data_IF_523486798209
#
_entry.id   IF_523486798209
#
_cell.length_a   1.000
_cell.length_b   1.000
_cell.length_c   1.000
_cell.angle_alpha   90.00
_cell.angle_beta   90.00
_cell.angle_gamma   90.00
#
_symmetry.space_group_name_H-M   'P 1'
#
loop_
_entity.id
_entity.type
_entity.pdbx_description
1 polymer ?
#
# COMPACT_ATOMS: atom_id res chain seq x y z
N UNK A 1 21.41 -23.32 7.15
CA UNK A 1 20.95 -21.88 7.97
C UNK A 1 19.69 -21.75 8.00
N UNK A 2 18.70 -21.65 9.13
CA UNK A 2 17.44 -21.36 8.78
C UNK A 2 16.63 -20.37 8.86
N UNK A 3 16.54 -19.99 7.65
CA UNK A 3 15.52 -18.52 7.61
C UNK A 3 14.14 -18.91 9.13
N UNK A 4 13.71 -17.84 9.15
CA UNK A 4 12.54 -17.39 10.24
C UNK A 4 11.04 -17.50 9.37
N UNK A 5 10.17 -18.34 9.82
CA UNK A 5 8.80 -18.28 8.98
C UNK A 5 8.10 -16.92 9.35
N UNK A 6 7.27 -16.07 7.92
CA UNK A 6 7.24 -14.64 7.96
C UNK A 6 5.59 -14.77 9.28
N UNK A 7 5.02 -15.58 8.97
CA UNK A 7 4.00 -15.75 10.26
C UNK A 7 4.10 -15.62 11.42
N UNK A 8 5.67 -15.86 11.98
CA UNK A 8 6.54 -15.80 13.08
C UNK A 8 6.83 -14.51 14.06
N UNK A 9 6.40 -13.94 13.05
CA UNK A 9 7.00 -12.16 13.18
C UNK A 9 5.86 -11.41 13.31
N UNK A 10 6.37 -10.84 14.78
CA UNK A 10 5.04 -9.99 15.35
C UNK A 10 5.66 -9.04 15.41
N UNK A 11 6.79 -8.53 14.83
CA UNK A 11 7.11 -6.72 14.70
C UNK A 11 6.25 -6.17 13.61
N UNK A 12 6.19 -4.66 13.47
CA UNK A 12 5.81 -4.27 12.53
C UNK A 12 6.44 -3.86 11.35
N UNK A 13 6.01 -3.21 10.00
CA UNK A 13 6.64 -3.39 8.93
C UNK A 13 7.30 -2.12 9.17
N UNK A 14 8.72 -2.13 8.95
CA UNK A 14 9.83 -0.97 8.82
C UNK A 14 10.28 -0.39 7.82
N UNK A 15 10.32 0.62 7.25
CA UNK A 15 10.84 0.84 6.26
C UNK A 15 11.69 2.39 6.25
N UNK A 16 12.93 2.46 5.86
CA UNK A 16 13.25 3.91 5.92
C UNK A 16 13.54 4.88 4.34
N UNK A 17 13.08 6.01 4.03
CA UNK A 17 13.08 6.86 2.68
C UNK A 17 14.79 7.53 2.59
N UNK A 18 15.46 6.88 2.25
CA UNK A 18 17.47 7.45 2.42
C UNK A 18 17.38 8.19 2.02
N UNK A 19 17.34 8.51 0.65
CA UNK A 19 16.92 9.71 -0.41
C UNK A 19 16.05 10.14 -1.49
N UNK A 20 15.71 11.37 -2.43
CA UNK A 20 15.03 11.28 -3.50
C UNK A 20 16.12 11.54 -4.41
N UNK A 21 16.23 11.42 -5.56
CA UNK A 21 17.72 11.65 -6.54
C UNK A 21 16.54 12.57 -7.35
N UNK A 22 17.32 12.96 -8.46
CA UNK A 22 16.57 13.13 -9.65
C UNK A 22 15.34 13.66 -9.70
N UNK A 23 15.59 14.99 -9.28
CA UNK A 23 14.10 15.55 -8.84
C UNK A 23 13.48 16.56 -10.23
N UNK A 24 12.75 16.46 -10.75
CA UNK A 24 12.67 17.05 -12.00
C UNK A 24 12.48 18.70 -11.57
N UNK A 25 13.20 19.31 -12.54
CA UNK A 25 13.73 21.26 -12.44
C UNK A 25 12.40 21.71 -12.07
N UNK A 26 11.14 21.49 -12.64
CA UNK A 26 10.30 21.87 -12.36
C UNK A 26 8.93 21.76 -11.38
N UNK A 27 10.20 21.20 -10.54
CA UNK A 27 9.65 21.05 -9.11
C UNK A 27 10.18 21.95 -8.57
N UNK A 28 9.44 22.93 -7.89
CA UNK A 28 9.49 23.98 -7.47
C UNK A 28 9.19 24.47 -5.47
N UNK A 29 8.45 23.56 -5.21
CA UNK A 29 8.08 23.00 -3.95
C UNK A 29 8.92 23.58 -2.93
N UNK A 30 8.40 23.99 -1.72
CA UNK A 30 8.75 24.52 -0.36
C UNK A 30 9.40 23.15 0.32
N UNK A 31 8.52 22.35 0.32
CA UNK A 31 8.88 20.83 0.91
C UNK A 31 7.74 19.83 0.23
N UNK A 32 9.01 18.96 0.49
CA UNK A 32 8.35 17.45 -0.59
C UNK A 32 7.90 16.57 0.68
N UNK A 33 7.06 15.64 0.61
CA UNK A 33 6.48 14.55 1.23
C UNK A 33 6.46 13.88 0.83
N UNK A 34 6.65 12.62 1.52
CA UNK A 34 6.59 11.07 0.88
C UNK A 34 4.96 10.45 1.83
N UNK A 35 4.12 10.19 1.06
CA UNK A 35 2.50 8.79 1.72
C UNK A 35 3.10 7.72 1.35
N UNK A 36 2.84 6.54 2.19
CA UNK A 36 3.04 5.15 2.03
C UNK A 36 2.18 4.43 2.51
N UNK A 37 1.87 3.87 1.92
CA UNK A 37 0.62 2.43 2.22
C UNK A 37 0.37 1.01 1.79
N UNK A 38 0.65 0.36 2.65
CA UNK A 38 0.45 -1.31 1.75
C UNK A 38 -0.65 -1.77 0.96
N UNK A 39 -0.64 -2.21 -0.27
CA UNK A 39 -1.93 -3.06 -1.04
C UNK A 39 -1.81 -4.28 -0.85
N UNK A 40 -3.01 -4.90 -0.81
CA UNK A 40 -3.14 -6.08 -1.24
C UNK A 40 -4.34 -6.44 -2.50
N UNK A 41 -4.52 -6.47 -3.30
CA UNK A 41 -4.93 -5.75 -4.48
C UNK A 41 -4.53 -4.68 -4.70
N UNK A 42 -6.20 -4.23 -4.89
CA UNK A 42 -6.85 -3.01 -4.96
C UNK A 42 -7.22 -2.16 -3.93
N UNK A 43 -7.20 -3.00 -2.63
CA UNK A 43 -7.16 -2.94 -1.06
C UNK A 43 -6.37 -2.33 -0.35
N UNK A 44 -6.10 -0.89 0.21
CA UNK A 44 -4.93 -0.74 0.89
C UNK A 44 -5.42 -1.45 2.55
N UNK A 45 -4.28 -1.66 2.78
CA UNK A 45 -4.27 -2.88 4.67
C UNK A 45 -4.33 -1.90 5.86
N UNK A 46 -3.88 -0.52 5.16
CA UNK A 46 -3.06 0.14 6.35
C UNK A 46 -3.70 1.37 6.06
N UNK A 47 -3.94 2.16 7.52
CA UNK A 47 -4.02 3.94 7.56
C UNK A 47 -2.81 4.60 6.83
N UNK A 48 -3.07 5.80 5.94
CA UNK A 48 -1.93 6.34 5.42
C UNK A 48 -1.22 6.83 6.02
N UNK A 49 0.26 6.85 6.11
CA UNK A 49 1.37 7.76 7.37
C UNK A 49 2.25 8.84 6.09
N UNK A 50 2.04 10.20 6.88
CA UNK A 50 2.97 10.94 5.88
C UNK A 50 4.31 11.17 7.21
N UNK A 51 5.15 10.76 6.75
CA UNK A 51 7.09 10.83 7.13
C UNK A 51 7.58 10.51 6.86
N UNK A 52 9.20 11.30 7.27
CA UNK A 52 10.35 10.78 6.58
C UNK A 52 10.69 9.52 6.85
N UNK A 53 10.60 8.84 8.23
CA UNK A 53 10.93 7.54 9.01
C UNK A 53 9.59 7.05 9.05
N UNK A 54 9.30 5.32 8.49
CA UNK A 54 8.01 5.12 8.61
C UNK A 54 8.28 4.01 9.20
N UNK A 55 7.76 4.16 10.20
CA UNK A 55 6.93 2.40 11.25
C UNK A 55 5.55 2.70 10.84
N UNK A 56 5.67 1.04 10.17
CA UNK A 56 3.85 1.46 9.86
C UNK A 56 3.67 0.19 11.15
N UNK A 57 2.83 1.11 12.22
CA UNK A 57 2.87 0.47 13.30
C UNK A 57 1.40 -0.63 13.36
N UNK A 58 0.36 0.11 12.57
CA UNK A 58 -0.59 -0.56 12.33
C UNK A 58 -0.43 -2.23 11.25
N UNK A 59 0.88 -2.48 11.01
CA UNK A 59 0.96 -3.08 10.04
C UNK A 59 2.05 -4.45 10.30
N UNK A 60 1.57 -5.64 11.53
CA UNK A 60 2.40 -6.61 11.62
C UNK A 60 2.80 -7.81 10.67
N UNK A 61 3.98 -7.79 10.47
CA UNK A 61 4.59 -8.73 9.53
C UNK A 61 3.74 -10.08 8.87
N UNK A 62 3.42 -10.68 10.44
CA UNK A 62 2.49 -11.77 9.92
C UNK A 62 1.40 -11.82 8.85
N UNK A 63 0.81 -10.65 9.59
CA UNK A 63 -0.52 -10.13 8.81
C UNK A 63 -0.24 -9.86 7.54
N UNK A 64 0.55 -9.80 6.40
CA UNK A 64 0.65 -9.32 5.48
C UNK A 64 0.52 -10.56 4.59
N UNK A 65 -0.52 -10.20 3.51
CA UNK A 65 -0.82 -10.93 2.65
C UNK A 65 0.58 -11.47 1.75
N UNK A 66 1.00 -12.80 1.09
CA UNK A 66 1.60 -12.91 0.18
C UNK A 66 2.17 -11.91 -0.71
N UNK A 67 1.24 -11.44 -1.46
CA UNK A 67 1.12 -10.54 -2.88
C UNK A 67 0.68 -8.91 -2.20
N UNK A 68 1.39 -8.39 -0.75
CA UNK A 68 1.19 -7.36 -0.17
C UNK A 68 2.30 -6.53 -1.28
N UNK A 69 1.83 -5.36 -1.45
CA UNK A 69 2.44 -3.89 -2.01
C UNK A 69 2.51 -2.99 -1.52
N UNK A 70 4.01 -2.28 -1.31
CA UNK A 70 4.39 -1.05 -0.76
C UNK A 70 4.47 -0.25 -1.29
N UNK A 71 3.36 0.62 -1.40
CA UNK A 71 3.20 1.96 -2.66
C UNK A 71 3.57 3.19 -1.58
N UNK A 72 4.76 3.90 -2.70
CA UNK A 72 4.72 5.04 -2.00
C UNK A 72 4.64 6.55 -3.31
N UNK A 73 3.75 7.21 -2.60
CA UNK A 73 3.41 8.48 -3.52
C UNK A 73 5.01 9.72 -2.81
N UNK A 74 5.43 10.63 -3.64
CA UNK A 74 5.62 11.56 -4.02
C UNK A 74 5.22 12.78 -4.00
N UNK A 75 4.68 13.75 -2.66
CA UNK A 75 4.11 15.20 -3.13
C UNK A 75 5.02 16.57 -2.69
N UNK A 76 4.64 17.34 -3.72
CA UNK A 76 4.90 18.81 -3.37
C UNK A 76 4.40 19.36 -2.91
N UNK A 77 4.89 20.24 -1.70
CA UNK A 77 3.86 21.29 -1.24
C UNK A 77 4.89 23.16 -1.43
N UNK A 78 3.56 23.80 -2.00
CA UNK A 78 4.14 24.97 -2.23
C UNK A 78 3.33 25.78 -1.04
N UNK A 79 3.63 26.67 -0.13
CA UNK A 79 2.88 26.93 0.65
C UNK A 79 1.64 28.58 0.01
N UNK A 80 0.96 28.56 -0.12
CA UNK A 80 0.38 29.84 -0.79
C UNK A 80 -0.03 30.66 0.04
N UNK A 81 0.69 31.71 -0.59
CA UNK A 81 0.70 33.25 0.63
C UNK A 81 -0.47 33.83 -0.25
N UNK A 82 -2.02 33.17 0.48
CA UNK A 82 -2.76 33.82 0.44
C UNK A 82 -3.33 35.22 0.92
N UNK A 83 -2.66 36.26 0.74
CA UNK A 83 -3.17 37.49 1.62
C UNK A 83 -5.00 37.78 1.74
N UNK A 84 -5.41 36.99 2.80
CA UNK A 84 -7.15 37.62 3.12
C UNK A 84 -8.21 37.04 1.96
N UNK A 85 -8.70 36.43 3.29
CA UNK A 85 -10.91 36.61 3.59
C UNK A 85 -11.07 35.44 4.26
N UNK A 86 -11.05 35.66 5.04
CA UNK A 86 -12.38 34.67 6.24
C UNK A 86 -13.91 34.99 5.83
N UNK A 87 -14.86 33.82 5.36
CA UNK A 87 -16.28 33.53 5.94
C UNK A 87 -16.22 31.96 4.74
N UNK A 88 -16.27 31.00 5.88
CA UNK A 88 -17.47 29.97 6.06
C UNK A 88 -17.11 28.64 6.61
N UNK A 89 -17.75 28.32 7.55
CA UNK A 89 -17.91 26.58 8.17
C UNK A 89 -17.47 25.89 7.12
N UNK A 90 -16.90 25.36 7.13
CA UNK A 90 -17.13 23.56 6.72
C UNK A 90 -16.35 22.45 7.27
N UNK A 91 -16.05 22.08 7.83
CA UNK A 91 -15.47 20.31 8.40
C UNK A 91 -13.97 20.52 8.00
N UNK A 92 -12.89 20.14 8.73
CA UNK A 92 -11.68 19.78 8.82
C UNK A 92 -11.73 18.46 7.93
N UNK A 93 -12.13 18.67 6.82
CA UNK A 93 -11.50 17.26 5.64
C UNK A 93 -9.78 18.70 5.09
N UNK A 94 -9.18 17.45 5.21
CA UNK A 94 -7.68 17.28 5.24
C UNK A 94 -6.93 17.85 3.67
N UNK A 95 -7.65 19.29 3.31
CA UNK A 95 -7.77 19.35 1.71
C UNK A 95 -6.85 20.72 1.84
N UNK A 96 -6.08 20.73 2.31
CA UNK A 96 -4.66 21.50 1.54
C UNK A 96 -4.11 21.26 0.30
N UNK A 97 -5.36 21.65 -0.44
CA UNK A 97 -4.79 21.41 -2.00
C UNK A 97 -3.23 21.23 -2.53
N UNK A 98 -2.82 20.13 -2.51
CA UNK A 98 -1.33 20.07 -2.94
C UNK A 98 -1.73 20.34 -4.48
N UNK A 99 -0.47 21.49 -5.09
CA UNK A 99 -0.33 21.93 -6.03
C UNK A 99 0.98 21.56 -6.88
N UNK A 100 1.10 20.17 -7.36
CA UNK A 100 2.20 20.04 -7.87
C UNK A 100 2.51 18.18 -7.90
N UNK A 101 1.46 17.68 -7.56
CA UNK A 101 1.51 16.25 -7.53
C UNK A 101 1.23 15.09 -9.36
N UNK A 102 2.05 13.87 -9.39
CA UNK A 102 2.19 13.13 -8.67
C UNK A 102 3.45 11.89 -8.77
N UNK A 103 3.87 11.32 -8.27
CA UNK A 103 4.32 10.18 -8.73
C UNK A 103 4.98 8.93 -7.68
N UNK A 104 4.10 7.67 -8.40
CA UNK A 104 4.21 6.66 -7.23
C UNK A 104 5.12 5.74 -7.77
N UNK A 105 5.81 5.16 -6.42
CA UNK A 105 6.68 3.75 -6.76
C UNK A 105 5.73 2.33 -5.83
N UNK A 106 6.10 1.04 -6.93
CA UNK A 106 5.21 -0.09 -6.13
C UNK A 106 6.28 -0.92 -5.59
N UNK A 107 6.69 -1.62 -4.73
CA UNK A 107 7.75 -2.54 -4.12
C UNK A 107 7.35 -3.63 -3.35
N UNK A 108 7.97 -4.50 -3.95
CA UNK A 108 7.33 -6.14 -3.32
C UNK A 108 7.94 -6.03 -1.60
N UNK A 109 7.85 -7.00 -0.45
CA UNK A 109 8.24 -6.37 0.61
C UNK A 109 8.74 -7.63 0.69
N UNK A 110 10.55 -7.02 0.13
CA UNK A 110 11.73 -7.82 1.05
C UNK A 110 12.41 -7.08 1.77
N UNK A 111 13.20 -7.56 2.36
CA UNK A 111 14.27 -6.74 3.24
C UNK A 111 15.92 -6.09 2.39
N UNK A 112 16.09 -5.22 2.45
CA UNK A 112 17.03 -4.49 1.37
C UNK A 112 17.51 -3.20 1.71
N UNK A 113 18.27 -2.70 0.60
CA UNK A 113 18.23 -1.38 -0.43
C UNK A 113 17.83 -1.63 -1.50
N UNK A 114 16.68 -0.42 -2.06
CA UNK A 114 16.86 -0.52 -3.05
C UNK A 114 16.11 0.79 -3.49
N UNK A 115 16.78 0.79 -5.03
CA UNK A 115 16.58 2.34 -5.63
C UNK A 115 15.42 1.94 -6.57
N UNK A 116 14.39 3.06 -6.70
CA UNK A 116 13.46 2.80 -7.46
C UNK A 116 13.06 3.76 -8.58
N UNK A 117 11.81 3.79 -9.66
CA UNK A 117 11.70 4.80 -10.12
C UNK A 117 10.47 5.18 -9.96
N UNK A 118 10.38 6.50 -9.52
CA UNK A 118 8.92 7.12 -9.41
C UNK A 118 8.17 7.34 -10.72
N UNK A 119 6.72 6.91 -10.96
CA UNK A 119 5.95 6.89 -12.20
C UNK A 119 5.04 7.68 -11.77
N UNK A 120 4.19 8.35 -13.69
CA UNK A 120 4.09 9.40 -13.42
C UNK A 120 2.21 9.37 -12.36
N UNK A 121 1.86 10.59 -12.11
CA UNK A 121 0.17 10.40 -11.40
C UNK A 121 -0.65 9.95 -12.51
N UNK A 122 -0.45 9.75 -13.99
CA UNK A 122 -1.65 9.46 -14.60
C UNK A 122 -1.52 7.53 -14.83
N UNK A 123 -0.36 7.18 -14.09
CA UNK A 123 -0.41 5.81 -13.78
C UNK A 123 -1.18 5.23 -12.40
N UNK A 124 -2.50 4.27 -12.49
CA UNK A 124 -3.29 4.38 -11.39
C UNK A 124 -2.71 3.50 -10.89
N UNK A 125 -2.88 3.83 -9.60
CA UNK A 125 -2.24 2.91 -8.29
C UNK A 125 -2.55 1.46 -7.53
N UNK A 126 -4.04 1.38 -8.52
CA UNK A 126 -4.82 0.03 -8.46
C UNK A 126 -4.70 -0.91 -9.62
N UNK A 127 -4.10 -0.56 -10.55
CA UNK A 127 -3.89 -1.59 -12.05
C UNK A 127 -2.98 -2.24 -11.71
N UNK A 128 -2.00 -2.00 -10.54
CA UNK A 128 -0.75 -3.27 -10.81
C UNK A 128 0.13 -2.55 -9.75
N UNK A 129 1.56 -3.76 -9.99
CA UNK A 129 3.42 -3.08 -9.67
C UNK A 129 3.24 -2.01 -11.17
N UNK A 130 3.92 -0.66 -10.59
CA UNK A 130 4.70 -0.36 -11.64
C UNK A 130 5.56 -1.06 -12.47
N UNK A 131 5.41 -0.82 -13.46
CA UNK A 131 6.35 -1.47 -14.29
C UNK A 131 7.57 -1.26 -14.48
N UNK A 132 8.38 -2.89 -14.35
CA UNK A 132 9.78 -2.82 -13.68
C UNK A 132 10.58 -1.46 -14.31
N UNK A 133 11.54 -1.27 -13.48
CA UNK A 133 12.67 0.22 -14.01
C UNK A 133 13.02 -0.23 -15.12
N UNK A 134 13.44 -1.01 -16.00
CA UNK A 134 13.96 -1.21 -17.08
C UNK A 134 12.38 -0.61 -18.20
N UNK A 135 11.54 -0.28 -18.04
CA UNK A 135 10.31 -0.13 -18.68
C UNK A 135 10.38 1.55 -18.32
N UNK A 136 10.75 2.24 -17.29
CA UNK A 136 10.67 3.05 -16.62
C UNK A 136 11.00 4.19 -17.65
N UNK A 137 10.07 5.35 -17.98
CA UNK A 137 10.06 6.31 -18.84
C UNK A 137 11.19 7.34 -19.18
N UNK A 138 11.82 7.24 -20.43
CA UNK A 138 12.77 7.90 -20.39
C UNK A 138 13.87 9.50 -20.25
N UNK A 139 12.83 10.14 -19.23
CA UNK A 139 13.17 11.46 -18.95
C UNK A 139 13.77 10.89 -17.47
N UNK A 140 14.08 12.43 -16.88
CA UNK A 140 14.69 12.19 -15.21
C UNK A 140 13.13 12.53 -14.33
N UNK A 141 12.83 10.72 -14.12
CA UNK A 141 11.56 10.35 -13.07
C UNK A 141 12.75 10.52 -12.02
N UNK A 142 12.29 11.37 -10.65
CA UNK A 142 12.82 10.87 -9.35
C UNK A 142 13.31 9.75 -9.12
N UNK A 143 14.05 9.20 -8.47
CA UNK A 143 14.99 8.14 -7.74
C UNK A 143 14.85 7.50 -6.27
N UNK A 144 14.01 7.19 -5.71
CA UNK A 144 13.72 6.71 -4.63
C UNK A 144 14.57 5.87 -3.77
N UNK A 145 15.79 6.04 -3.34
CA UNK A 145 16.50 5.20 -2.27
C UNK A 145 15.50 4.83 -1.20
N UNK A 146 14.82 3.12 -0.87
CA UNK A 146 14.99 3.21 0.34
C UNK A 146 15.65 2.04 1.04
N UNK A 147 15.38 1.57 2.27
CA UNK A 147 15.89 0.50 2.74
C UNK A 147 14.70 -0.26 3.81
N UNK A 148 14.57 -1.58 3.56
CA UNK A 148 13.57 -2.27 4.38
C UNK A 148 14.88 -3.00 5.04
N UNK A 149 14.61 -2.71 6.33
CA UNK A 149 15.32 -3.59 7.34
C UNK A 149 15.42 -4.85 7.74
N UNK A 150 16.31 -5.65 7.90
CA UNK A 150 16.36 -6.84 8.57
C UNK A 150 15.65 -7.34 9.64
N UNK A 151 14.47 -8.40 9.53
CA UNK A 151 14.22 -8.59 10.75
C UNK A 151 14.55 -9.31 12.07
N UNK A 152 15.51 -10.63 11.04
CA UNK A 152 16.17 -11.51 11.66
C UNK A 152 17.40 -11.76 10.78
N UNK A 153 18.70 -12.04 11.22
CA UNK A 153 19.87 -11.98 11.13
C UNK A 153 19.58 -13.20 10.29
N UNK A 154 18.97 -13.99 9.88
CA UNK A 154 18.80 -15.49 8.91
C UNK A 154 17.68 -15.11 7.88
N UNK A 155 17.39 -13.95 8.08
CA UNK A 155 16.19 -13.70 6.88
C UNK A 155 14.72 -14.21 7.01
N UNK A 156 13.67 -13.51 6.57
CA UNK A 156 12.57 -14.01 6.97
C UNK A 156 11.70 -14.71 5.26
N UNK A 157 11.21 -15.59 5.66
CA UNK A 157 10.56 -16.57 4.67
C UNK A 157 8.95 -16.24 4.46
N UNK A 158 8.45 -16.22 3.68
CA UNK A 158 6.82 -16.72 3.12
C UNK A 158 7.03 -18.34 3.31
N UNK A 159 5.99 -18.71 4.43
CA UNK A 159 6.00 -20.04 4.90
C UNK A 159 4.49 -20.29 3.85
N UNK A 160 4.41 -20.74 2.74
CA UNK A 160 3.23 -20.99 2.50
C UNK A 160 2.74 -22.70 3.67
N UNK A 161 1.46 -22.12 4.16
CA UNK A 161 0.68 -23.00 4.64
C UNK A 161 0.83 -24.23 4.88
N UNK A 162 1.64 -25.42 5.56
CA UNK A 162 0.68 -26.49 5.20
C UNK A 162 -0.17 -26.41 4.69
N UNK A 163 -0.97 -27.21 3.53
CA UNK A 163 -2.23 -27.44 3.60
C UNK A 163 -2.89 -27.74 4.64
N UNK A 164 -3.63 -27.55 5.47
CA UNK A 164 -4.64 -28.38 6.09
C UNK A 164 -5.45 -28.37 5.17
N UNK A 165 -5.22 -29.65 4.53
CA UNK A 165 -6.60 -29.64 3.52
C UNK A 165 -7.79 -29.99 4.21
N UNK A 166 -8.76 -29.10 4.34
CA UNK A 166 -9.52 -28.95 4.79
C UNK A 166 -10.84 -29.61 4.14
N UNK A 167 -10.59 -31.04 4.46
CA UNK A 167 -11.63 -31.89 3.93
C UNK A 167 -13.31 -31.68 3.96
N UNK A 168 -13.80 -31.57 3.13
CA UNK A 168 -14.94 -30.58 2.56
C UNK A 168 -15.88 -31.31 4.25
N UNK A 169 -15.44 -32.24 4.63
CA UNK A 169 -16.27 -33.25 5.93
C UNK A 169 -15.52 -31.99 7.43
N UNK A 170 -14.51 -31.13 7.45
CA UNK A 170 -14.68 -30.10 8.77
C UNK A 170 -15.29 -28.43 8.21
N UNK A 171 -15.83 -28.75 6.84
CA UNK A 171 -16.50 -27.24 6.64
C UNK A 171 -18.04 -27.47 7.05
N UNK A 172 -19.00 -26.41 7.53
CA UNK A 172 -20.31 -26.31 7.69
C UNK A 172 -21.12 -26.55 7.00
N UNK A 173 -22.15 -27.06 6.75
CA UNK A 173 -22.70 -27.77 5.53
C UNK A 173 -23.47 -26.15 5.22
N UNK A 174 -23.94 -26.33 3.73
CA UNK A 174 -24.99 -25.16 3.93
C UNK A 174 -26.45 -25.42 4.16
N UNK A 175 -26.77 -26.34 4.58
CA UNK A 175 -28.05 -26.71 4.98
C UNK A 175 -28.21 -26.74 6.42
N UNK A 176 -27.07 -26.53 7.06
CA UNK A 176 -27.19 -26.16 8.51
C UNK A 176 -27.42 -24.83 8.99
N UNK A 177 -27.37 -23.81 7.76
CA UNK A 177 -28.18 -22.21 7.85
C UNK A 177 -29.64 -22.31 7.64
N UNK A 178 -30.10 -21.37 8.27
CA UNK A 178 -31.71 -21.43 8.35
C UNK A 178 -31.76 -20.73 7.15
N UNK A 179 -33.09 -21.09 6.36
CA UNK A 179 -33.80 -20.96 5.59
C UNK A 179 -33.52 -18.79 4.47
N UNK A 180 -33.76 -18.51 5.61
CA UNK A 180 -33.61 -17.27 4.91
C UNK A 180 -31.97 -16.80 4.04
N UNK A 181 -30.89 -17.00 5.83
CA UNK A 181 -29.59 -16.84 4.89
C UNK A 181 -29.19 -18.03 3.76
N UNK A 182 -29.38 -18.35 3.64
CA UNK A 182 -29.29 -19.72 2.34
C UNK A 182 -30.19 -18.99 1.42
N UNK A 183 -30.95 -18.12 1.56
CA UNK A 183 -31.89 -17.14 0.29
C UNK A 183 -30.92 -16.57 -0.12
N UNK A 184 -30.41 -15.73 0.62
CA UNK A 184 -29.72 -14.50 1.12
C UNK A 184 -28.12 -14.67 0.24
N UNK A 185 -27.46 -15.70 0.76
CA UNK A 185 -26.31 -16.36 -0.10
C UNK A 185 -26.62 -16.64 -1.33
N UNK A 186 -27.60 -17.40 -1.93
CA UNK A 186 -28.05 -18.02 -3.49
C UNK A 186 -28.63 -16.64 -4.17
N UNK A 187 -28.87 -15.61 -3.37
CA UNK A 187 -29.10 -14.14 -4.06
C UNK A 187 -27.74 -13.52 -4.87
N UNK A 188 -26.84 -13.44 -3.51
CA UNK A 188 -25.86 -12.54 -3.79
C UNK A 188 -24.57 -13.65 -4.92
N UNK A 189 -24.62 -14.91 -4.73
CA UNK A 189 -24.02 -15.42 -6.43
C UNK A 189 -24.73 -14.86 -7.26
N UNK A 190 -25.87 -15.36 -7.53
CA UNK A 190 -26.35 -14.62 -8.66
C UNK A 190 -26.31 -13.31 -8.88
N UNK A 191 -26.09 -12.37 -8.23
CA UNK A 191 -25.63 -11.10 -8.46
C UNK A 191 -24.89 -11.16 -9.51
N UNK A 192 -23.84 -11.87 -9.62
CA UNK A 192 -22.59 -11.82 -10.62
C UNK A 192 -21.38 -10.54 -9.61
N UNK A 193 -20.07 -10.72 -10.30
CA UNK A 193 -18.55 -10.04 -9.55
C UNK A 193 -18.60 -8.62 -9.75
N UNK A 194 -19.76 -7.92 -10.11
CA UNK A 194 -19.34 -6.24 -10.48
C UNK A 194 -20.31 -6.32 -9.48
N UNK A 195 -21.38 -6.80 -8.71
CA UNK A 195 -22.10 -5.76 -7.64
C UNK A 195 -21.50 -5.71 -6.18
N UNK A 196 -21.49 -4.65 -5.86
CA UNK A 196 -20.71 -4.11 -4.79
C UNK A 196 -21.47 -4.62 -3.28
N UNK A 197 -20.62 -5.89 -2.64
CA UNK A 197 -21.35 -6.25 -1.87
C UNK A 197 -21.86 -5.50 -0.64
N UNK A 198 -23.15 -5.58 -0.24
CA UNK A 198 -23.57 -4.75 1.25
C UNK A 198 -22.34 -4.69 2.32
N UNK A 199 -21.89 -3.57 2.76
CA UNK A 199 -20.41 -3.15 3.79
C UNK A 199 -21.57 -3.06 5.16
N UNK A 200 -21.74 -3.19 6.21
CA UNK A 200 -22.62 -2.82 7.10
C UNK A 200 -21.85 -1.44 7.37
#
# INVERSE_FOLDING_TARGET
MDTIPANTVSETLLFCIEAVHSLPLCWTHEEYLCHVQVYHGTRPLNTLHLTNVLNLEDVPIYSLPRESRLVVTLYGRSQRTDIHNEHDNAQQENDGRTDGDVQYVQVELASGSYLVSLWPASCDRRVGPAPSSLHAPVEPYPLLNIEIPSYSRLGVKWVEPEEKSLTRAHLPSFDSLDGHTQSQLLHLIEQGAYQRMPTE
#
